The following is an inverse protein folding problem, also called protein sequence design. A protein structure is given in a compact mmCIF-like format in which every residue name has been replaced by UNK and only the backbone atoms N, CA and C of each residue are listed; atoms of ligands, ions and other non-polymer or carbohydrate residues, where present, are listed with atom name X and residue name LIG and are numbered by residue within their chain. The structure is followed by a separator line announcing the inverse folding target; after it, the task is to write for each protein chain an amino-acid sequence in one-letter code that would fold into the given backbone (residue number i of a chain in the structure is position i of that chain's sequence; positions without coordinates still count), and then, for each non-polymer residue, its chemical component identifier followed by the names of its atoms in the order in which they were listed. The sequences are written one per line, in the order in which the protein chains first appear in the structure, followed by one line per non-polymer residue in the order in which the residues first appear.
data_IF_882344314225
#
_entry.id   IF_882344314225
#
_cell.length_a   1.000
_cell.length_b   1.000
_cell.length_c   1.000
_cell.angle_alpha   90.00
_cell.angle_beta   90.00
_cell.angle_gamma   90.00
#
_symmetry.space_group_name_H-M   'P 1'
#
loop_
_entity.id
_entity.type
_entity.pdbx_description
1 polymer ?
#
# COMPACT_ATOMS: atom_id res chain seq x y z
N UNK A 1 2.70 -13.54 -3.70
CA UNK A 1 3.62 -12.30 -4.08
C UNK A 1 3.89 -11.54 -2.86
N UNK A 2 4.65 -11.02 -2.78
CA UNK A 2 4.93 -10.66 -0.96
C UNK A 2 5.76 -9.05 -1.55
N UNK A 3 5.26 -7.95 -0.49
CA UNK A 3 5.98 -7.13 -0.09
C UNK A 3 6.64 -6.98 0.85
N UNK A 4 8.02 -6.63 0.70
CA UNK A 4 8.87 -5.93 1.35
C UNK A 4 9.12 -5.13 1.77
N UNK A 5 8.81 -3.99 1.44
CA UNK A 5 8.93 -2.63 1.56
C UNK A 5 10.01 -2.41 0.52
N UNK A 6 9.93 -0.72 0.15
CA UNK A 6 10.82 -0.13 -0.64
C UNK A 6 12.02 0.65 -0.51
N UNK A 7 13.25 1.09 -1.27
CA UNK A 7 13.99 2.10 -0.77
C UNK A 7 13.43 3.38 -0.43
N UNK A 8 12.60 3.91 -1.44
CA UNK A 8 11.61 5.11 -0.30
C UNK A 8 10.80 5.03 0.37
N UNK A 9 10.29 3.86 0.80
CA UNK A 9 9.19 3.58 1.96
C UNK A 9 9.54 2.83 3.25
N UNK A 10 9.75 3.48 4.02
CA UNK A 10 10.07 2.91 5.63
C UNK A 10 8.59 1.96 6.15
N UNK A 11 7.91 1.06 5.87
CA UNK A 11 6.94 0.37 6.32
C UNK A 11 7.06 0.01 7.79
N UNK A 12 6.47 0.22 8.81
CA UNK A 12 6.52 -0.30 9.91
C UNK A 12 5.75 -1.98 9.85
N UNK A 13 6.34 -2.92 10.43
CA UNK A 13 6.54 -4.39 10.12
C UNK A 13 4.71 -4.75 9.75
N UNK A 14 4.02 -4.02 11.16
CA UNK A 14 2.38 -4.61 11.13
C UNK A 14 2.10 -3.90 9.85
N UNK A 15 2.52 -2.88 9.00
CA UNK A 15 1.93 -2.23 7.69
C UNK A 15 2.15 -3.16 6.82
N UNK A 16 3.58 -3.50 6.73
CA UNK A 16 4.10 -5.09 5.53
C UNK A 16 3.02 -6.57 6.03
N UNK A 17 3.10 -6.89 7.26
CA UNK A 17 1.89 -8.10 7.24
C UNK A 17 0.13 -7.92 7.15
N UNK A 18 -0.30 -6.61 7.20
CA UNK A 18 -1.61 -6.12 6.63
C UNK A 18 -1.64 -5.94 5.05
N UNK A 19 -0.43 -5.65 4.01
CA UNK A 19 -0.49 -5.73 2.99
C UNK A 19 -0.09 -6.97 2.40
N UNK A 20 1.01 -7.98 2.63
CA UNK A 20 0.86 -9.17 2.64
C UNK A 20 -0.47 -9.76 3.20
N UNK A 21 -1.38 -9.69 4.00
CA UNK A 21 -2.55 -10.60 4.41
C UNK A 21 -3.59 -10.12 3.34
N UNK A 22 -3.93 -9.13 2.71
CA UNK A 22 -4.29 -8.41 2.05
C UNK A 22 -4.21 -9.06 0.61
N UNK A 23 -3.19 -9.19 0.16
CA UNK A 23 -2.62 -9.90 -1.12
C UNK A 23 -3.04 -11.38 -0.96
N UNK A 24 -2.40 -12.02 0.11
CA UNK A 24 -2.76 -13.73 -0.02
C UNK A 24 -4.10 -13.86 -0.07
N UNK A 25 -5.08 -13.43 1.20
CA UNK A 25 -6.23 -13.34 1.05
C UNK A 25 -7.49 -12.73 -0.22
N UNK A 26 -6.61 -12.26 -1.03
CA UNK A 26 -7.53 -11.34 -1.90
C UNK A 26 -8.04 -10.32 -1.59
N UNK A 27 -7.98 -9.61 -0.21
CA UNK A 27 -8.99 -9.11 0.53
C UNK A 27 -8.66 -7.29 0.21
N UNK A 28 -9.48 -6.46 0.20
CA UNK A 28 -9.62 -5.10 -0.24
C UNK A 28 -8.77 -4.81 1.36
N UNK A 29 -7.71 -3.86 1.42
CA UNK A 29 -7.33 -3.05 2.68
C UNK A 29 -7.56 -1.76 2.61
N UNK A 30 -8.03 -1.67 3.72
CA UNK A 30 -8.23 -0.19 4.01
C UNK A 30 -7.51 0.53 4.90
N UNK A 31 -6.46 1.83 4.49
CA UNK A 31 -5.50 2.36 5.23
C UNK A 31 -5.99 3.53 5.90
N UNK A 32 -6.31 3.81 7.32
CA UNK A 32 -6.09 5.25 8.21
C UNK A 32 -5.48 5.51 8.56
N UNK A 33 -5.09 7.04 8.75
CA UNK A 33 -3.99 7.62 8.93
C UNK A 33 -4.46 8.95 8.83
N UNK A 34 -3.33 9.86 9.49
CA UNK A 34 -3.49 11.30 9.03
C UNK A 34 -3.00 12.19 8.33
N UNK A 35 -3.51 13.14 7.89
CA UNK A 35 -2.98 13.63 6.70
C UNK A 35 -1.56 13.88 6.45
N UNK A 36 -0.89 13.47 5.41
CA UNK A 36 0.39 13.20 5.08
C UNK A 36 1.39 12.15 5.66
N UNK A 37 0.92 11.23 6.15
CA UNK A 37 1.54 10.12 7.04
C UNK A 37 2.00 8.95 5.53
N UNK A 38 1.76 9.23 4.35
CA UNK A 38 2.61 8.52 3.31
C UNK A 38 1.68 7.45 2.78
N UNK A 39 -0.08 7.57 2.86
CA UNK A 39 -0.64 6.51 2.39
C UNK A 39 -0.64 6.65 0.78
N UNK A 40 -0.44 7.87 0.24
CA UNK A 40 -0.73 7.23 -1.08
C UNK A 40 0.47 7.16 -1.59
N UNK A 41 1.53 7.26 -1.55
CA UNK A 41 2.83 6.61 -1.34
C UNK A 41 2.69 5.45 -1.30
N UNK A 42 2.18 4.82 -0.26
CA UNK A 42 2.39 3.12 -0.17
C UNK A 42 1.88 2.84 -0.90
N UNK A 43 0.39 3.24 -1.54
CA UNK A 43 -0.24 2.48 -2.85
C UNK A 43 0.43 2.42 -4.21
N UNK A 44 1.32 3.68 -4.37
CA UNK A 44 2.57 3.30 -5.10
C UNK A 44 3.26 2.55 -5.40
N UNK A 45 4.26 2.26 -4.00
CA UNK A 45 5.04 1.81 -3.76
C UNK A 45 4.46 0.22 -3.66
N UNK A 46 4.05 -0.36 -3.36
CA UNK A 46 3.03 -1.57 -3.28
C UNK A 46 2.86 -1.77 -4.83
N UNK A 47 1.78 -1.15 -5.33
CA UNK A 47 2.01 -0.81 -7.15
C UNK A 47 3.24 -1.92 -7.99
N UNK A 48 4.19 -0.55 -7.49
CA UNK A 48 5.61 -1.18 -8.29
C UNK A 48 6.35 -2.58 -7.93
N UNK A 49 6.14 -2.31 -6.51
CA UNK A 49 6.79 -3.81 -5.79
C UNK A 49 5.96 -5.14 -6.79
N UNK A 50 4.56 -5.09 -6.39
CA UNK A 50 3.73 -5.87 -7.38
C UNK A 50 4.21 -6.01 -9.63
N UNK A 51 4.55 -5.09 -9.47
CA UNK A 51 4.35 -5.07 -10.98
C UNK A 51 3.03 -4.76 -11.31
N UNK A 52 2.21 -3.92 -11.47
CA UNK A 52 0.73 -4.29 -11.44
C UNK A 52 0.42 -1.99 -11.49
N UNK A 53 -0.61 -2.15 -12.33
CA UNK A 53 -1.32 -0.59 -12.32
C UNK A 53 -1.64 -0.42 -10.97
N UNK A 54 -1.22 0.96 -11.17
CA UNK A 54 -1.94 1.86 -9.82
C UNK A 54 -3.14 2.33 -10.54
N UNK A 55 -4.10 2.48 -10.14
CA UNK A 55 -5.38 3.11 -10.41
C UNK A 55 -5.88 4.13 -9.07
N UNK A 56 -5.45 5.62 -9.52
CA UNK A 56 -5.69 6.64 -8.60
C UNK A 56 -7.38 6.99 -9.28
N UNK A 57 -8.36 7.05 -8.06
CA UNK A 57 -9.43 8.20 -8.34
C UNK A 57 -9.34 9.01 -7.30
N UNK A 58 -9.81 9.76 -7.72
CA UNK A 58 -9.40 11.31 -7.07
C UNK A 58 -10.90 11.80 -6.80
N UNK A 59 -11.43 11.28 -5.52
CA UNK A 59 -13.07 11.85 -5.45
C UNK A 59 -13.06 12.85 -4.62
N UNK A 60 -13.97 13.97 -5.27
CA UNK A 60 -14.59 15.18 -5.15
C UNK A 60 -15.72 15.16 -4.66
N UNK A 61 -16.51 15.98 -3.98
CA UNK A 61 -17.73 16.16 -3.66
C UNK A 61 -18.05 17.53 -4.38
#
# INVERSE_FOLDING_TARGET
MKFEGTASYVATEDLKVAVNAAITLERPLLIKGEPGTGKSVLAAEVAKALSTPLIEWHIKS
#
